data_IF_625436111300
#
_entry.id   IF_625436111300
#
_cell.length_a   1.000
_cell.length_b   1.000
_cell.length_c   1.000
_cell.angle_alpha   90.00
_cell.angle_beta   90.00
_cell.angle_gamma   90.00
#
_symmetry.space_group_name_H-M   'P 1'
#
loop_
_entity.id
_entity.type
_entity.pdbx_description
1 polymer ?
#
# COMPACT_ATOMS: atom_id res chain seq x y z
N UNK A 1 7.17 -9.84 -5.06
CA UNK A 1 5.76 -9.11 -4.85
C UNK A 1 4.87 -9.91 -5.64
N UNK A 2 3.46 -9.48 -5.39
CA UNK A 2 2.44 -9.89 -5.73
C UNK A 2 1.32 -8.87 -6.31
N UNK A 3 0.91 -8.26 -7.58
CA UNK A 3 0.25 -6.97 -7.39
C UNK A 3 -0.67 -7.42 -8.60
N UNK A 4 -1.57 -7.04 -8.14
CA UNK A 4 -3.41 -7.83 -9.07
C UNK A 4 -2.71 -6.48 -10.12
N UNK A 5 -3.29 -6.95 -11.14
CA UNK A 5 -3.50 -6.42 -12.81
C UNK A 5 -4.37 -4.75 -12.71
N UNK A 6 -5.06 -5.24 -11.69
CA UNK A 6 -6.45 -3.89 -11.38
C UNK A 6 -6.05 -3.02 -10.71
N UNK A 7 -4.80 -3.17 -9.93
CA UNK A 7 -4.33 -2.05 -8.78
C UNK A 7 -3.50 -0.73 -9.63
N UNK A 8 -4.55 0.75 -8.93
CA UNK A 8 -3.79 1.54 -9.69
C UNK A 8 -2.79 2.22 -8.65
N UNK A 9 -1.42 2.06 -9.11
CA UNK A 9 -0.24 2.53 -8.73
C UNK A 9 -0.03 4.11 -8.83
N UNK A 10 0.31 5.12 -8.64
CA UNK A 10 1.09 5.75 -8.80
C UNK A 10 2.73 5.78 -9.60
N UNK A 11 3.34 6.32 -10.40
CA UNK A 11 4.69 6.09 -10.83
C UNK A 11 6.05 6.65 -9.89
N UNK A 12 5.77 7.29 -8.47
CA UNK A 12 6.21 7.64 -7.70
C UNK A 12 6.07 7.22 -6.65
N UNK A 13 5.25 5.68 -6.29
CA UNK A 13 5.26 5.07 -5.35
C UNK A 13 6.46 3.84 -5.47
N UNK A 14 7.08 4.02 -3.65
CA UNK A 14 8.02 3.08 -3.60
C UNK A 14 7.64 2.07 -3.08
N UNK A 15 7.51 0.92 -3.55
CA UNK A 15 7.10 -0.33 -3.24
C UNK A 15 8.39 -1.44 -3.15
N UNK A 16 8.83 -1.62 -1.82
CA UNK A 16 10.14 -2.43 -1.90
C UNK A 16 9.56 -4.00 -0.71
N UNK A 17 10.01 -5.11 -1.29
CA UNK A 17 10.61 -6.55 -0.20
C UNK A 17 9.08 -6.96 -0.90
N UNK A 18 8.66 -7.71 0.21
CA UNK A 18 7.62 -8.77 -0.02
C UNK A 18 6.02 -8.30 -0.20
N UNK A 19 5.54 -7.48 -0.71
CA UNK A 19 4.28 -6.84 -0.94
C UNK A 19 3.55 -7.48 -1.87
N UNK A 20 2.20 -7.64 -1.50
CA UNK A 20 0.93 -8.18 -1.83
C UNK A 20 -0.17 -7.36 -2.24
N UNK A 21 -0.61 -6.52 -2.76
CA UNK A 21 -1.32 -5.55 -3.22
C UNK A 21 -2.67 -6.54 -3.99
N UNK A 22 -3.93 -6.05 -3.48
CA UNK A 22 -5.35 -6.91 -4.18
C UNK A 22 -5.38 -6.35 -5.34
N UNK A 23 -7.05 -6.69 -5.53
CA UNK A 23 -7.79 -5.81 -6.40
C UNK A 23 -8.18 -4.97 -6.46
N UNK A 24 -8.09 -3.49 -7.29
CA UNK A 24 -9.30 -2.09 -7.40
C UNK A 24 -7.93 -1.47 -6.48
N UNK A 25 -6.87 -1.94 -5.48
CA UNK A 25 -6.25 -0.91 -4.93
C UNK A 25 -6.05 -0.38 -5.02
N UNK A 26 -6.18 1.52 -4.68
CA UNK A 26 -5.71 2.67 -5.41
C UNK A 26 -4.04 3.14 -4.10
N UNK A 27 -3.02 3.55 -5.13
CA UNK A 27 -1.97 3.47 -4.37
C UNK A 27 -1.17 4.90 -4.94
N UNK A 28 -1.42 6.46 -4.29
CA UNK A 28 -1.12 7.70 -4.86
C UNK A 28 0.00 8.30 -4.69
N UNK A 29 0.27 9.28 -5.19
CA UNK A 29 1.93 9.43 -5.33
C UNK A 29 2.94 9.24 -4.08
N UNK A 30 3.98 9.40 -4.08
CA UNK A 30 4.80 9.36 -2.77
C UNK A 30 4.38 8.17 -1.63
N UNK A 31 3.25 7.48 -1.86
CA UNK A 31 3.72 6.29 -1.09
C UNK A 31 4.66 5.45 -0.74
N UNK A 32 5.02 5.47 0.85
CA UNK A 32 6.16 4.34 0.99
C UNK A 32 5.88 2.74 1.57
N UNK A 33 6.18 1.78 0.63
CA UNK A 33 5.65 0.61 1.13
C UNK A 33 7.11 -0.20 1.39
N UNK A 34 6.97 -0.41 2.53
CA UNK A 34 8.44 -1.39 2.83
C UNK A 34 8.36 -2.97 3.90
N UNK A 35 8.60 -3.95 2.98
CA UNK A 35 8.69 -5.22 4.00
C UNK A 35 7.95 -6.57 3.82
N UNK A 36 7.13 -7.30 4.21
CA UNK A 36 6.01 -8.07 4.47
C UNK A 36 4.89 -7.29 4.76
N UNK A 37 4.15 -6.68 3.27
CA UNK A 37 3.18 -5.92 3.67
C UNK A 37 2.05 -6.50 2.59
N UNK A 38 0.85 -6.49 3.17
CA UNK A 38 -0.07 -7.13 2.55
C UNK A 38 -1.79 -5.65 2.24
N UNK A 39 -2.19 -5.66 1.30
CA UNK A 39 -3.25 -4.54 1.17
C UNK A 39 -4.12 -5.50 0.42
N UNK A 40 -5.48 -5.74 0.97
CA UNK A 40 -6.43 -6.54 0.33
C UNK A 40 -7.36 -5.59 -0.47
N UNK A 41 -7.97 -5.94 -0.88
CA UNK A 41 -8.70 -5.52 -2.05
C UNK A 41 -9.75 -4.29 -2.15
N UNK A 42 -9.98 -3.38 -2.84
CA UNK A 42 -10.46 -2.35 -2.26
C UNK A 42 -10.10 -1.29 -1.78
N UNK A 43 -8.94 -1.22 -1.11
CA UNK A 43 -8.37 -0.49 -0.22
C UNK A 43 -7.89 0.86 -1.24
N UNK A 44 -8.19 1.98 -0.72
CA UNK A 44 -7.17 3.31 -0.76
C UNK A 44 -6.37 3.98 -0.27
N UNK A 45 -5.20 4.03 -0.84
CA UNK A 45 -3.98 4.68 0.29
C UNK A 45 -3.78 5.84 -0.51
N UNK A 46 -3.71 7.18 -0.03
CA UNK A 46 -3.33 8.52 -0.51
C UNK A 46 -2.14 8.33 -0.19
N UNK A 47 -1.54 9.60 -0.78
CA UNK A 47 -0.46 10.33 -1.39
C UNK A 47 0.41 10.52 -0.06
N UNK A 48 1.79 10.49 0.24
CA UNK A 48 2.20 10.87 1.40
C UNK A 48 2.29 9.59 2.58
N UNK A 49 1.81 8.22 2.59
CA UNK A 49 1.27 7.25 3.43
C UNK A 49 2.76 6.46 3.68
N UNK A 50 2.88 6.38 4.34
CA UNK A 50 4.27 5.55 5.17
C UNK A 50 3.69 3.27 5.74
N UNK A 51 3.89 3.02 4.69
CA UNK A 51 3.54 1.23 5.43
C UNK A 51 4.87 0.33 5.53
N UNK A 52 5.49 0.01 6.45
CA UNK A 52 6.19 -0.98 6.59
C UNK A 52 6.21 -2.14 7.79
N UNK A 53 7.67 -2.61 7.69
CA UNK A 53 7.46 -3.75 8.62
C UNK A 53 6.52 -5.20 8.44
N UNK A 54 6.15 -6.10 9.21
CA UNK A 54 5.11 -7.08 8.89
C UNK A 54 3.79 -6.52 8.86
N UNK A 55 3.03 -6.00 8.18
CA UNK A 55 1.71 -4.91 7.97
C UNK A 55 1.14 -5.68 7.26
N UNK A 56 -0.50 -5.77 7.93
CA UNK A 56 -1.57 -6.27 7.16
C UNK A 56 -3.02 -5.48 6.75
N UNK A 57 -3.29 -4.54 6.10
CA UNK A 57 -4.13 -3.76 5.71
C UNK A 57 -5.47 -5.15 5.28
N UNK A 58 -6.50 -5.00 5.47
CA UNK A 58 -7.71 -5.38 5.18
C UNK A 58 -8.77 -5.25 4.27
N UNK A 59 -9.82 -5.35 3.55
CA UNK A 59 -10.37 -5.03 2.18
C UNK A 59 -11.15 -3.68 2.56
N UNK A 60 -11.37 -2.83 1.50
CA UNK A 60 -12.07 -1.37 2.14
C UNK A 60 -11.45 -0.67 2.70
N UNK A 61 -10.24 -0.85 2.69
CA UNK A 61 -9.72 0.50 4.18
C UNK A 61 -9.54 1.60 3.06
N UNK A 62 -9.28 2.72 3.96
CA UNK A 62 -8.94 3.55 3.40
C UNK A 62 -7.89 4.55 4.11
N UNK A 63 -6.60 4.77 4.20
CA UNK A 63 -5.40 5.53 4.61
C UNK A 63 -5.23 6.68 4.23
N UNK A 64 -5.43 7.89 5.13
CA UNK A 64 -5.37 9.23 4.64
C UNK A 64 -3.76 9.67 4.74
N UNK A 65 -3.69 10.77 3.61
CA UNK A 65 -2.77 11.48 3.65
C UNK A 65 -1.56 11.35 4.81
N UNK A 66 -0.08 11.57 5.09
CA UNK A 66 0.97 11.40 5.84
C UNK A 66 0.94 10.57 6.87
N UNK A 67 0.02 9.32 7.12
CA UNK A 67 -0.35 8.29 7.82
C UNK A 67 0.89 7.20 7.94
N UNK A 68 1.25 7.15 9.18
CA UNK A 68 2.03 5.95 8.87
C UNK A 68 1.80 4.81 9.88
N UNK A 69 2.16 3.53 9.63
CA UNK A 69 1.68 2.50 9.83
C UNK A 69 2.68 1.04 9.86
N UNK A 70 3.14 0.31 11.01
CA UNK A 70 4.01 -0.83 10.98
C UNK A 70 5.46 -0.08 11.15
N UNK A 71 5.68 0.81 11.62
CA UNK A 71 6.92 1.17 12.43
C UNK A 71 7.66 1.06 13.19
N UNK A 72 8.34 -0.26 13.26
CA UNK A 72 9.14 -0.46 14.69
C UNK A 72 9.97 -1.59 13.93
#
# INVERSE_FOLDING_TARGET
MSISSTAKIAKTAIIEGEVTIGENVIIEDYVVIKGNVIIQDGSYIYNHVTIRGNTHIGKNNTIFPNAVLGTM
#
